data_IF_644143343894
#
_entry.id   IF_644143343894
#
_cell.length_a   1.000
_cell.length_b   1.000
_cell.length_c   1.000
_cell.angle_alpha   90.00
_cell.angle_beta   90.00
_cell.angle_gamma   90.00
#
_symmetry.space_group_name_H-M   'P 1'
#
loop_
_entity.id
_entity.type
_entity.pdbx_description
1 polymer ?
#
# COMPACT_ATOMS: atom_id res chain seq x y z
N UNK A 1 27.86 -18.36 25.11
CA UNK A 1 27.12 -17.18 24.88
C UNK A 1 25.74 -17.54 25.94
N UNK A 2 26.09 -16.65 26.49
CA UNK A 2 24.54 -16.06 27.97
C UNK A 2 23.20 -15.90 26.81
N UNK A 3 22.54 -16.35 27.46
CA UNK A 3 20.78 -16.23 27.16
C UNK A 3 20.42 -14.95 27.25
N UNK A 4 21.30 -13.58 27.87
CA UNK A 4 21.10 -12.29 27.76
C UNK A 4 21.69 -11.68 25.69
N UNK A 5 22.28 -12.63 25.47
CA UNK A 5 22.69 -12.62 23.88
C UNK A 5 22.02 -13.19 23.13
N UNK A 6 21.42 -14.39 23.91
CA UNK A 6 20.48 -14.51 22.36
C UNK A 6 19.17 -13.72 22.66
N UNK A 7 18.36 -13.50 23.72
CA UNK A 7 17.55 -12.68 23.79
C UNK A 7 17.99 -10.75 23.44
N UNK A 8 19.45 -10.25 23.08
CA UNK A 8 19.56 -9.64 22.09
C UNK A 8 19.38 -10.14 20.84
N UNK A 9 19.73 -10.83 20.52
CA UNK A 9 19.41 -11.02 19.15
C UNK A 9 17.85 -11.54 18.46
N UNK A 10 17.60 -11.88 19.33
CA UNK A 10 16.14 -12.02 18.91
C UNK A 10 15.28 -10.35 19.63
N UNK A 11 15.57 -9.98 20.60
CA UNK A 11 15.17 -7.92 20.11
C UNK A 11 15.52 -7.48 19.32
N UNK A 12 16.36 -7.77 18.95
CA UNK A 12 17.27 -6.41 17.38
C UNK A 12 16.16 -7.44 16.47
N UNK A 13 15.57 -8.86 16.42
CA UNK A 13 15.03 -9.04 15.44
C UNK A 13 13.82 -8.30 15.75
N UNK A 14 13.56 -7.48 16.80
CA UNK A 14 11.99 -7.16 16.90
C UNK A 14 11.77 -5.59 16.51
N UNK A 15 13.35 -4.83 16.63
CA UNK A 15 13.11 -3.25 16.12
C UNK A 15 13.70 -2.91 14.94
N UNK A 16 13.25 -2.81 14.11
CA UNK A 16 13.27 -2.66 12.60
C UNK A 16 13.74 -0.37 12.31
N UNK A 17 15.06 -0.67 11.35
CA UNK A 17 15.23 0.94 11.40
C UNK A 17 13.96 1.69 10.90
N UNK A 18 13.78 2.69 11.30
CA UNK A 18 12.88 3.79 10.51
C UNK A 18 13.34 5.23 10.71
N UNK A 19 13.08 5.84 9.57
CA UNK A 19 13.06 7.02 8.69
C UNK A 19 12.04 7.96 8.83
N UNK A 20 12.58 9.12 8.79
CA UNK A 20 11.10 9.96 8.47
C UNK A 20 10.40 9.79 7.28
N UNK A 21 8.64 9.21 6.93
CA UNK A 21 7.93 9.23 6.02
C UNK A 21 8.44 9.67 4.51
N UNK A 22 8.61 10.72 4.61
CA UNK A 22 9.26 11.93 3.37
C UNK A 22 10.23 11.43 2.86
N UNK A 23 11.40 11.70 3.56
CA UNK A 23 13.05 10.82 3.61
C UNK A 23 12.47 9.30 2.38
N UNK A 24 11.89 8.61 3.11
CA UNK A 24 11.53 7.11 2.56
C UNK A 24 10.89 7.47 1.53
N UNK A 25 9.81 8.17 1.17
CA UNK A 25 9.03 8.63 0.42
C UNK A 25 10.11 9.19 -0.87
N UNK A 26 11.21 10.01 -0.68
CA UNK A 26 12.06 10.52 -1.56
C UNK A 26 12.70 9.37 -2.59
N UNK A 27 13.15 8.50 -1.63
CA UNK A 27 14.00 6.81 -2.16
C UNK A 27 13.22 5.64 -3.26
N UNK A 28 12.08 6.18 -3.04
CA UNK A 28 10.55 5.27 -3.85
C UNK A 28 11.00 5.49 -5.47
N UNK A 29 11.29 6.37 -6.25
CA UNK A 29 11.50 5.79 -7.64
C UNK A 29 12.66 5.32 -7.63
N UNK A 30 13.97 5.40 -7.06
CA UNK A 30 15.22 4.95 -6.71
C UNK A 30 15.06 3.53 -7.08
N UNK A 31 14.03 2.55 -6.37
CA UNK A 31 14.33 1.11 -6.50
C UNK A 31 13.69 0.90 -7.81
N UNK A 32 13.48 1.18 -8.76
CA UNK A 32 13.15 1.14 -10.08
C UNK A 32 11.81 0.21 -9.66
N UNK A 33 11.99 -1.56 -9.83
CA UNK A 33 10.63 -2.45 -10.24
C UNK A 33 10.53 -3.08 -8.52
N UNK A 34 9.30 -2.63 -7.91
CA UNK A 34 8.78 -2.75 -6.87
C UNK A 34 7.61 -3.38 -6.68
N UNK A 35 6.96 -4.30 -5.44
CA UNK A 35 5.31 -4.43 -5.31
C UNK A 35 5.31 -3.73 -3.96
N UNK A 36 3.95 -2.40 -4.68
CA UNK A 36 3.34 -1.62 -3.79
C UNK A 36 2.11 -2.30 -3.22
N UNK A 37 2.19 -2.09 -2.15
CA UNK A 37 0.91 -2.81 -1.43
C UNK A 37 -0.04 -1.55 -0.18
N UNK A 38 -1.18 -1.80 -0.70
CA UNK A 38 -1.91 -0.57 -0.06
C UNK A 38 -3.50 -1.43 0.61
N UNK A 39 -3.82 -1.34 1.83
CA UNK A 39 -4.73 -1.93 2.38
C UNK A 39 -6.15 -1.25 2.95
N UNK A 40 -6.95 -1.45 3.39
CA UNK A 40 -7.98 -0.98 3.99
C UNK A 40 -8.93 -1.79 4.73
N UNK A 41 -10.06 -1.92 5.11
CA UNK A 41 -10.52 -2.96 5.80
C UNK A 41 -11.75 -4.09 5.38
N UNK A 42 -11.55 -3.34 3.93
CA UNK A 42 -12.77 -4.13 3.33
C UNK A 42 -11.81 -4.42 1.62
N UNK A 43 -10.17 -3.85 1.45
CA UNK A 43 -9.57 -4.33 -0.05
C UNK A 43 -8.33 -3.84 0.34
N UNK A 44 -7.32 -4.69 -0.62
CA UNK A 44 -6.31 -4.74 -0.55
C UNK A 44 -5.82 -4.59 -2.17
N UNK A 45 -4.63 -3.67 -2.50
CA UNK A 45 -4.78 -3.28 -3.83
C UNK A 45 -3.12 -3.23 -3.83
N UNK A 46 -2.56 -4.42 -4.74
CA UNK A 46 -1.14 -4.55 -4.79
C UNK A 46 -0.84 -4.51 -6.30
N UNK A 47 0.04 -3.36 -6.58
CA UNK A 47 0.61 -3.05 -7.85
C UNK A 47 2.36 -3.41 -8.32
N UNK A 48 2.55 -4.07 -9.44
CA UNK A 48 4.20 -4.03 -9.82
C UNK A 48 4.44 -2.73 -10.59
N UNK A 49 5.40 -2.26 -10.08
CA UNK A 49 5.87 -1.26 -10.95
C UNK A 49 6.80 -0.51 -10.62
N UNK A 50 7.38 0.78 -11.42
CA UNK A 50 8.46 1.76 -10.75
C UNK A 50 7.62 2.74 -10.36
N UNK A 51 7.95 3.62 -9.54
CA UNK A 51 7.30 5.06 -8.84
C UNK A 51 8.16 6.20 -9.36
N UNK A 52 6.82 6.47 -10.38
CA UNK A 52 6.71 7.95 -10.96
C UNK A 52 7.15 9.14 -10.16
N UNK A 53 6.35 8.87 -8.96
CA UNK A 53 7.07 9.94 -8.59
C UNK A 53 5.95 9.64 -6.93
N UNK A 54 6.16 9.48 -6.12
CA UNK A 54 5.71 9.07 -4.62
C UNK A 54 5.84 10.88 -3.76
N UNK A 55 4.43 11.38 -4.18
CA UNK A 55 3.94 12.38 -4.00
C UNK A 55 3.57 12.53 -2.66
N UNK A 56 3.41 13.46 -1.84
CA UNK A 56 3.18 14.17 -0.35
C UNK A 56 2.02 14.81 -0.30
N UNK A 57 1.22 15.05 -1.47
CA UNK A 57 0.04 15.68 -2.28
C UNK A 57 -0.84 15.52 -3.24
N UNK A 58 -1.97 15.57 -3.58
CA UNK A 58 -3.01 15.03 -4.67
C UNK A 58 -2.78 16.09 -5.57
N UNK A 59 -2.05 16.03 -7.20
CA UNK A 59 -2.73 16.69 -8.14
C UNK A 59 -2.70 15.03 -8.98
N UNK A 60 -4.20 14.94 -9.41
CA UNK A 60 -4.69 13.71 -10.43
C UNK A 60 -4.57 14.78 -11.49
N UNK A 61 -4.67 14.10 -13.11
CA UNK A 61 -4.65 14.88 -14.28
C UNK A 61 -4.01 14.43 -15.60
N UNK A 62 -3.24 13.68 -15.03
CA UNK A 62 -2.31 13.30 -16.33
C UNK A 62 -2.22 11.34 -16.60
N UNK A 63 -2.31 11.11 -17.87
CA UNK A 63 -1.82 9.62 -17.85
C UNK A 63 -0.75 9.45 -17.23
N UNK A 64 -0.66 8.05 -16.33
CA UNK A 64 0.24 7.69 -15.29
C UNK A 64 0.57 6.54 -15.79
N UNK A 65 2.31 6.08 -16.10
CA UNK A 65 3.32 5.03 -16.66
C UNK A 65 3.50 4.58 -15.65
N UNK A 66 3.59 4.85 -14.33
CA UNK A 66 3.64 4.42 -13.01
C UNK A 66 2.90 4.13 -11.87
N UNK A 67 3.22 3.71 -11.00
CA UNK A 67 3.13 3.40 -9.91
C UNK A 67 2.49 4.98 -9.40
N UNK A 68 1.78 4.77 -8.83
CA UNK A 68 1.00 6.45 -7.73
C UNK A 68 0.35 6.54 -6.62
N UNK A 69 1.39 6.49 -5.69
CA UNK A 69 0.85 6.67 -4.49
C UNK A 69 0.94 8.06 -3.90
N UNK A 70 -0.37 8.24 -3.27
CA UNK A 70 -0.14 9.99 -2.61
C UNK A 70 -0.49 9.76 -0.57
N UNK A 71 0.43 10.29 0.00
CA UNK A 71 0.88 9.69 1.45
C UNK A 71 0.31 11.23 1.77
N UNK A 72 -0.39 11.24 2.68
CA UNK A 72 -0.93 12.18 3.80
C UNK A 72 -0.06 12.48 4.43
N UNK A 73 0.32 13.49 4.79
CA UNK A 73 1.70 14.06 5.34
C UNK A 73 0.86 14.41 7.15
N UNK A 74 0.05 14.77 7.69
CA UNK A 74 -0.58 14.66 9.09
C UNK A 74 -0.80 13.57 9.08
N UNK A 75 -0.88 11.99 8.47
CA UNK A 75 -1.14 11.46 9.02
C UNK A 75 0.27 10.36 9.02
N UNK A 76 0.78 10.13 8.17
CA UNK A 76 2.01 9.24 7.86
C UNK A 76 3.46 9.41 8.59
N UNK A 77 3.69 9.30 9.61
CA UNK A 77 4.78 9.67 10.24
C UNK A 77 6.02 9.33 10.11
N UNK A 78 6.21 7.99 9.84
CA UNK A 78 7.52 7.48 9.50
C UNK A 78 7.39 5.95 8.50
N UNK A 79 8.72 5.59 7.85
CA UNK A 79 8.56 4.82 7.47
C UNK A 79 9.36 4.13 8.35
N UNK A 80 9.37 2.22 8.38
CA UNK A 80 10.40 1.38 8.92
C UNK A 80 10.70 0.68 7.87
N UNK A 81 12.20 -0.21 7.90
CA UNK A 81 13.12 -0.67 6.71
C UNK A 81 12.51 -2.28 7.03
N UNK A 82 12.15 -3.11 6.52
CA UNK A 82 12.10 -4.75 7.23
C UNK A 82 12.89 -5.26 6.22
N UNK A 83 13.84 -5.99 6.68
CA UNK A 83 14.93 -7.02 6.02
C UNK A 83 13.89 -8.38 5.85
N UNK A 84 14.82 -9.01 4.69
CA UNK A 84 14.46 -10.21 4.11
C UNK A 84 14.16 -10.67 5.86
N UNK A 85 12.79 -11.40 5.78
CA UNK A 85 12.06 -12.47 6.57
C UNK A 85 12.04 -13.95 5.62
N UNK A 86 12.97 -14.60 6.38
CA UNK A 86 13.25 -16.05 5.31
C UNK A 86 12.31 -17.14 6.30
N UNK A 87 12.05 -17.11 7.33
CA UNK A 87 10.80 -17.46 7.97
C UNK A 87 9.32 -17.64 7.13
N UNK A 88 9.06 -15.83 7.47
CA UNK A 88 7.64 -15.77 6.33
C UNK A 88 8.39 -15.58 5.11
N UNK A 89 9.08 -15.84 4.43
CA UNK A 89 9.58 -15.56 2.83
C UNK A 89 9.43 -14.17 2.41
N UNK A 90 9.38 -13.30 3.33
CA UNK A 90 9.33 -11.97 2.27
C UNK A 90 10.83 -11.26 2.17
N UNK A 91 10.45 -10.89 1.26
CA UNK A 91 11.34 -10.26 0.38
C UNK A 91 11.92 -8.32 1.14
N UNK A 92 12.65 -7.83 1.34
CA UNK A 92 12.86 -6.56 2.07
C UNK A 92 11.49 -6.11 1.51
N UNK A 93 11.02 -4.50 2.37
CA UNK A 93 10.03 -3.88 2.52
C UNK A 93 10.35 -2.51 3.32
N UNK A 94 9.94 -1.23 2.71
CA UNK A 94 9.87 -0.72 3.31
C UNK A 94 7.84 -0.22 3.71
N UNK A 95 7.86 -0.31 5.10
CA UNK A 95 6.61 0.11 5.23
C UNK A 95 6.27 1.43 6.38
N UNK A 96 5.67 1.98 5.44
CA UNK A 96 5.36 3.09 5.53
C UNK A 96 3.69 3.70 6.71
N UNK A 97 3.76 4.08 7.96
CA UNK A 97 3.63 3.80 9.08
C UNK A 97 2.37 5.09 9.88
N UNK A 98 1.10 5.08 10.11
CA UNK A 98 0.52 6.07 10.83
C UNK A 98 1.22 6.61 12.33
N UNK A 99 0.82 8.28 12.78
CA UNK A 99 1.14 8.21 13.79
C UNK A 99 0.73 7.34 14.91
N UNK A 100 -0.38 6.62 14.85
CA UNK A 100 -0.49 5.19 15.73
C UNK A 100 0.56 3.86 15.35
N UNK A 101 0.84 3.60 14.46
CA UNK A 101 1.70 2.71 13.87
C UNK A 101 1.11 2.05 12.89
N UNK A 102 -0.12 2.18 12.62
CA UNK A 102 -1.17 1.25 11.53
C UNK A 102 -0.01 1.26 10.33
N UNK A 103 -0.23 0.18 9.72
CA UNK A 103 0.28 0.17 8.09
C UNK A 103 0.33 0.87 7.12
N UNK A 104 0.05 2.05 6.27
CA UNK A 104 -0.92 2.75 5.82
C UNK A 104 -0.13 2.11 4.17
N UNK A 105 0.73 1.42 4.30
CA UNK A 105 1.42 1.40 3.01
C UNK A 105 2.76 0.29 2.80
N UNK A 106 3.32 -0.56 1.91
CA UNK A 106 4.30 -1.16 1.79
C UNK A 106 4.72 -0.95 0.64
N UNK A 107 5.89 -1.36 -0.13
CA UNK A 107 6.38 -1.35 -0.96
C UNK A 107 7.71 -2.54 -0.33
N UNK A 108 7.34 -3.61 -1.48
CA UNK A 108 8.22 -4.69 -0.95
C UNK A 108 9.18 -4.42 -2.46
N UNK A 109 10.24 -4.72 -2.10
CA UNK A 109 11.63 -4.75 -3.21
C UNK A 109 11.76 -6.49 -4.18
N UNK A 110 11.57 -6.13 -5.10
CA UNK A 110 12.09 -7.54 -6.19
C UNK A 110 13.66 -7.79 -6.35
N UNK A 111 13.40 -8.89 -7.20
CA UNK A 111 14.95 -8.86 -7.57
C UNK A 111 15.42 -8.23 -8.46
N UNK A 112 14.78 -7.26 -9.42
CA UNK A 112 14.91 -6.23 -9.59
C UNK A 112 15.75 -4.81 -8.99
N UNK A 113 14.87 -4.52 -7.89
CA UNK A 113 15.03 -3.86 -7.56
C UNK A 113 16.61 -2.92 -6.61
N UNK A 114 16.84 -1.62 -6.86
CA UNK A 114 18.15 -1.44 -6.56
C UNK A 114 18.67 -1.52 -4.71
N UNK A 115 18.90 -2.74 -4.48
CA UNK A 115 19.64 -2.57 -3.01
C UNK A 115 20.15 -2.08 -2.48
N UNK A 116 21.00 -1.06 -3.34
CA UNK A 116 22.12 0.24 -2.31
C UNK A 116 21.07 0.86 -2.13
N UNK A 117 20.25 1.48 -3.17
CA UNK A 117 19.16 2.45 -2.66
C UNK A 117 18.78 2.47 -1.15
N UNK A 118 18.63 1.18 -0.94
CA UNK A 118 18.02 0.57 0.07
C UNK A 118 19.07 0.69 1.35
N UNK A 119 20.64 0.52 1.42
CA UNK A 119 21.15 0.82 1.80
C UNK A 119 21.70 1.81 2.14
N UNK A 120 21.40 3.04 1.42
CA UNK A 120 21.99 4.24 1.37
C UNK A 120 21.14 4.76 2.33
N UNK A 121 19.46 4.55 1.71
CA UNK A 121 18.07 4.87 2.88
C UNK A 121 18.17 4.23 4.61
N UNK A 122 18.94 2.95 4.74
CA UNK A 122 19.41 2.56 5.64
C UNK A 122 20.40 3.08 6.16
N UNK A 123 21.10 3.74 5.95
CA UNK A 123 22.01 4.80 6.76
C UNK A 123 21.64 5.69 7.16
N UNK A 124 20.66 6.04 6.59
CA UNK A 124 20.17 7.15 7.20
C UNK A 124 18.91 7.31 8.42
N UNK A 125 18.91 6.22 8.74
CA UNK A 125 17.61 5.42 9.98
C UNK A 125 18.93 6.04 10.88
N UNK A 126 17.63 6.73 12.14
CA UNK A 126 18.28 7.48 13.33
C UNK A 126 17.73 6.56 14.61
N UNK A 127 16.76 5.85 14.73
CA UNK A 127 16.45 4.74 15.49
C UNK A 127 15.92 3.74 15.51
N UNK A 128 16.10 2.45 16.27
CA UNK A 128 14.96 1.46 15.63
C UNK A 128 13.87 1.40 16.59
N UNK A 129 12.62 0.90 15.59
CA UNK A 129 11.28 0.97 16.38
C UNK A 129 10.21 -0.33 16.38
N UNK A 130 9.84 -0.91 17.58
CA UNK A 130 8.98 -1.95 17.38
C UNK A 130 8.15 -2.46 15.95
N UNK A 131 7.61 -3.02 15.52
CA UNK A 131 6.86 -3.49 14.46
C UNK A 131 5.40 -3.95 15.39
N UNK A 132 4.63 -2.92 14.67
CA UNK A 132 3.07 -3.09 15.68
C UNK A 132 2.49 -4.30 15.08
N UNK A 133 1.39 -5.37 15.45
CA UNK A 133 0.33 -5.90 14.86
C UNK A 133 -1.06 -5.08 14.47
N UNK A 134 -1.25 -6.03 13.25
CA UNK A 134 -2.61 -5.16 12.31
C UNK A 134 -3.57 -4.98 13.23
N UNK A 135 -4.24 -3.45 13.70
CA UNK A 135 -5.52 -2.90 13.92
C UNK A 135 -5.46 -1.84 12.84
N UNK A 136 -6.82 -1.45 12.64
CA UNK A 136 -7.40 0.18 12.53
C UNK A 136 -8.77 0.07 11.94
N UNK A 137 -9.13 0.75 12.70
CA UNK A 137 -10.96 1.36 12.33
C UNK A 137 -10.96 2.83 11.95
N UNK A 138 -11.52 3.48 10.67
CA UNK A 138 -11.45 4.53 9.97
C UNK A 138 -12.85 5.28 10.38
N UNK A 139 -12.72 6.78 10.90
CA UNK A 139 -13.55 7.34 10.84
C UNK A 139 -14.16 8.49 9.85
N UNK A 140 -14.92 8.65 8.86
CA UNK A 140 -15.17 9.90 7.53
C UNK A 140 -15.94 10.62 8.51
N UNK A 141 -15.07 12.03 8.26
CA UNK A 141 -15.31 13.20 8.47
C UNK A 141 -17.28 13.54 7.66
N UNK A 142 -18.03 14.01 8.01
CA UNK A 142 -19.29 14.94 7.23
C UNK A 142 -18.76 15.55 6.18
N UNK A 143 -19.43 15.20 4.94
CA UNK A 143 -19.67 16.22 3.79
C UNK A 143 -20.44 17.25 3.41
N UNK A 144 -19.69 18.44 2.69
CA UNK A 144 -21.33 19.46 2.82
C UNK A 144 -21.98 19.18 1.63
N UNK A 145 -22.85 20.07 1.47
CA UNK A 145 -23.80 20.14 0.48
C UNK A 145 -23.48 19.95 -1.26
N UNK A 146 -23.23 19.08 -1.53
CA UNK A 146 -23.25 18.39 -3.21
C UNK A 146 -24.44 17.58 -3.37
N UNK A 147 -24.96 18.26 -5.02
CA UNK A 147 -26.11 17.09 -5.59
C UNK A 147 -26.42 15.57 -4.73
N UNK A 148 -27.10 15.47 -3.95
CA UNK A 148 -27.39 14.10 -3.43
C UNK A 148 -26.83 12.58 -3.52
N UNK A 149 -25.47 11.96 -3.38
CA UNK A 149 -25.06 10.59 -4.05
C UNK A 149 -26.38 9.93 -4.19
N UNK A 150 -26.65 9.24 -5.77
CA UNK A 150 -27.50 7.93 -5.70
C UNK A 150 -26.76 6.75 -4.75
N UNK A 151 -27.76 5.82 -4.15
CA UNK A 151 -26.63 4.54 -3.52
C UNK A 151 -27.32 3.80 -4.22
N UNK A 152 -26.11 2.76 -4.63
CA UNK A 152 -26.42 1.51 -5.42
C UNK A 152 -25.97 0.02 -4.58
N UNK A 153 -26.62 -0.85 -4.53
CA UNK A 153 -26.51 -1.84 -4.36
C UNK A 153 -24.69 -2.56 -4.13
N UNK A 154 -24.08 -2.72 -3.17
CA UNK A 154 -23.11 -2.87 -3.20
C UNK A 154 -22.99 -4.30 -3.87
N UNK A 155 -23.91 -5.13 -4.06
CA UNK A 155 -23.90 -6.71 -4.59
C UNK A 155 -23.82 -6.39 -6.13
N UNK A 156 -24.10 -5.32 -6.71
CA UNK A 156 -24.07 -4.92 -7.90
C UNK A 156 -22.74 -4.80 -8.77
N UNK A 157 -21.74 -3.94 -7.69
CA UNK A 157 -20.57 -3.43 -8.25
C UNK A 157 -19.92 -4.88 -8.29
N UNK A 158 -19.60 -6.36 -8.01
CA UNK A 158 -18.87 -7.72 -9.32
C UNK A 158 -19.23 -7.17 -10.49
N UNK A 159 -20.99 -7.74 -10.57
CA UNK A 159 -21.08 -7.61 -11.85
C UNK A 159 -21.21 -6.60 -13.16
N UNK A 160 -20.90 -5.09 -12.14
CA UNK A 160 -20.60 -4.10 -13.02
C UNK A 160 -19.31 -4.22 -13.46
N UNK A 161 -17.89 -4.69 -12.74
CA UNK A 161 -16.56 -5.14 -12.90
C UNK A 161 -16.50 -5.88 -13.86
N UNK A 162 -16.89 -7.37 -13.96
CA UNK A 162 -17.21 -8.24 -14.70
C UNK A 162 -18.08 -7.74 -16.33
N UNK A 163 -18.57 -6.84 -16.28
CA UNK A 163 -19.09 -6.14 -17.59
C UNK A 163 -18.52 -5.48 -18.01
N UNK A 164 -17.31 -4.53 -17.73
CA UNK A 164 -16.12 -3.52 -17.73
C UNK A 164 -15.37 -4.77 -18.17
N UNK A 165 -14.76 -5.28 -17.79
CA UNK A 165 -13.61 -6.63 -17.89
C UNK A 165 -14.03 -6.93 -19.40
N UNK A 166 -15.47 -7.52 -19.31
CA UNK A 166 -15.45 -8.01 -20.89
C UNK A 166 -15.23 -7.03 -21.80
N UNK A 167 -15.60 -5.99 -21.63
CA UNK A 167 -15.52 -4.65 -22.53
C UNK A 167 -13.55 -4.59 -22.61
N UNK A 168 -12.74 -4.90 -21.77
CA UNK A 168 -11.59 -4.32 -21.46
C UNK A 168 -11.88 -2.73 -21.14
N UNK A 169 -12.77 -2.46 -20.38
CA UNK A 169 -13.08 -1.11 -20.37
C UNK A 169 -12.19 -0.06 -19.91
N UNK A 170 -11.11 0.69 -20.27
CA UNK A 170 -10.44 1.58 -19.01
C UNK A 170 -10.67 2.32 -17.77
N UNK A 171 -10.33 1.82 -16.98
CA UNK A 171 -10.92 2.72 -15.39
C UNK A 171 -9.82 3.01 -14.76
N UNK A 172 -10.12 4.21 -13.62
CA UNK A 172 -9.11 4.35 -12.86
C UNK A 172 -9.76 3.33 -11.44
N UNK A 173 -8.92 2.59 -10.68
CA UNK A 173 -9.15 2.52 -9.22
C UNK A 173 -8.35 2.92 -8.67
N UNK A 174 -9.25 3.42 -7.45
CA UNK A 174 -8.22 3.70 -6.00
C UNK A 174 -8.92 2.96 -4.99
N UNK A 175 -7.63 3.18 -3.96
CA UNK A 175 -7.51 2.35 -2.56
C UNK A 175 -7.33 3.54 -1.93
N UNK A 176 -7.89 3.72 -1.17
CA UNK A 176 -7.10 4.75 -0.17
C UNK A 176 -7.82 4.31 1.35
N UNK A 177 -6.53 4.46 2.68
CA UNK A 177 -6.65 4.51 4.12
C UNK A 177 -6.20 5.50 4.35
N UNK A 178 -6.45 5.89 5.87
CA UNK A 178 -6.12 7.43 6.52
C UNK A 178 -4.68 7.91 6.20
N UNK A 179 -3.50 7.53 5.83
CA UNK A 179 -2.20 7.61 5.57
C UNK A 179 -2.08 7.63 3.81
N UNK A 180 -2.80 6.88 3.04
CA UNK A 180 -1.86 6.32 2.08
C UNK A 180 -3.44 6.18 0.54
N UNK A 181 -3.26 7.06 -0.49
CA UNK A 181 -3.99 6.94 -1.18
C UNK A 181 -3.34 6.43 -2.52
N UNK A 182 -3.54 5.79 -2.89
CA UNK A 182 -3.17 4.30 -3.75
C UNK A 182 -3.84 3.98 -5.55
N UNK A 183 -3.44 4.50 -6.99
CA UNK A 183 -4.22 4.94 -7.76
C UNK A 183 -3.31 4.07 -9.02
N UNK A 184 -4.31 3.29 -9.89
CA UNK A 184 -3.87 2.42 -10.78
C UNK A 184 -4.75 3.06 -11.67
N UNK A 185 -4.35 3.20 -13.51
CA UNK A 185 -5.30 3.26 -14.23
C UNK A 185 -4.97 2.64 -15.17
N UNK A 186 -6.24 2.07 -16.10
CA UNK A 186 -5.37 1.16 -17.18
C UNK A 186 -6.98 0.13 -17.56
N UNK A 187 -6.69 -1.01 -18.94
CA UNK A 187 -7.63 -1.71 -19.44
C UNK A 187 -8.12 -2.95 -17.63
N UNK A 188 -9.56 -2.76 -17.61
CA UNK A 188 -9.86 -3.92 -16.44
C UNK A 188 -9.55 -5.21 -17.49
N UNK A 189 -8.77 -6.22 -17.01
CA UNK A 189 -8.29 -7.61 -17.45
C UNK A 189 -9.28 -8.67 -17.53
N UNK A 190 -9.60 -8.92 -16.16
CA UNK A 190 -9.96 -9.65 -15.67
C UNK A 190 -11.01 -9.82 -14.22
N UNK A 191 -12.13 -10.12 -13.74
CA UNK A 191 -12.78 -10.33 -12.49
C UNK A 191 -13.20 -11.79 -11.98
N UNK A 192 -12.61 -11.73 -10.97
CA UNK A 192 -12.96 -13.55 -10.70
C UNK A 192 -13.47 -13.40 -9.28
N UNK A 193 -13.97 -14.28 -8.85
CA UNK A 193 -14.67 -14.37 -7.20
C UNK A 193 -14.26 -15.66 -6.36
N UNK A 194 -13.64 -15.68 -5.54
CA UNK A 194 -13.07 -16.98 -4.41
C UNK A 194 -14.55 -16.31 -3.38
N UNK A 195 -15.71 -17.47 -2.58
CA UNK A 195 -16.30 -17.07 -1.85
C UNK A 195 -16.85 -15.97 -1.95
N UNK A 196 -16.43 -14.83 -0.36
CA UNK A 196 -17.30 -13.29 -0.66
C UNK A 196 -16.61 -12.70 -1.14
N UNK A 197 -14.67 -13.20 -1.50
CA UNK A 197 -13.77 -12.02 -1.91
C UNK A 197 -13.95 -11.83 -3.67
N UNK A 198 -13.97 -10.68 -4.13
CA UNK A 198 -13.67 -10.11 -5.48
C UNK A 198 -12.47 -9.75 -5.90
N UNK A 199 -11.99 -10.39 -6.74
CA UNK A 199 -10.27 -10.16 -7.25
C UNK A 199 -10.41 -9.65 -8.70
N UNK A 200 -10.14 -8.15 -8.68
CA UNK A 200 -10.08 -7.53 -10.00
C UNK A 200 -8.36 -7.65 -10.70
N UNK A 201 -8.52 -7.55 -11.84
CA UNK A 201 -7.14 -7.98 -12.40
C UNK A 201 -6.82 -6.62 -13.42
N UNK A 202 -5.87 -6.15 -13.39
CA UNK A 202 -5.20 -4.92 -14.32
C UNK A 202 -4.04 -5.64 -14.80
N UNK A 203 -3.32 -4.86 -15.95
CA UNK A 203 -2.38 -5.15 -16.15
C UNK A 203 -0.53 -5.78 -15.47
N UNK A 204 -0.78 -4.66 -14.16
CA UNK A 204 0.14 -4.65 -13.24
C UNK A 204 -0.21 -4.89 -12.11
N UNK A 205 -2.04 -4.34 -11.71
CA UNK A 205 -2.76 -4.55 -10.73
C UNK A 205 -3.93 -5.41 -10.65
N UNK A 206 -3.38 -6.02 -9.01
CA UNK A 206 -4.57 -6.75 -8.43
C UNK A 206 -5.43 -5.99 -7.30
N UNK A 207 -6.39 -5.61 -7.49
CA UNK A 207 -7.25 -5.38 -6.38
C UNK A 207 -7.97 -6.57 -5.75
N UNK A 208 -8.08 -7.07 -4.47
CA UNK A 208 -9.15 -7.58 -3.86
C UNK A 208 -10.13 -7.18 -3.20
N UNK A 209 -11.47 -7.48 -2.78
CA UNK A 209 -11.67 -6.46 -1.77
C UNK A 209 -13.44 -7.41 -1.26
N UNK A 210 -13.60 -7.45 -0.32
CA UNK A 210 -15.02 -8.09 0.15
C UNK A 210 -16.20 -6.73 -0.06
N UNK A 211 -17.35 -7.29 -0.95
CA UNK A 211 -18.21 -6.38 -1.34
C UNK A 211 -19.04 -6.06 0.08
N UNK A 212 -19.32 -7.15 0.90
CA UNK A 212 -19.90 -6.92 2.13
C UNK A 212 -19.84 -5.78 3.06
N UNK A 213 -18.04 -5.54 2.86
CA UNK A 213 -17.54 -4.78 4.11
C UNK A 213 -17.73 -3.34 3.11
N UNK A 214 -18.16 -2.99 2.14
CA UNK A 214 -18.39 -1.30 1.45
C UNK A 214 -19.46 -0.77 2.12
N UNK A 215 -18.89 0.41 2.77
CA UNK A 215 -19.75 1.37 3.17
C UNK A 215 -19.95 0.72 4.76
N UNK A 216 -19.12 -0.42 5.21
CA UNK A 216 -19.22 -0.24 7.08
C UNK A 216 -18.22 0.50 7.72
#
# INVERSE_FOLDING_TARGET
MSTSEIERLLDIGRRAPSVPAGLAAGYLPSFESVVAVTSSTAAVMTTVGVYESARLSPKTGQQRRGLHVHFNQDRTAEAVIAHTDREARLPPAIRFLDHAGGVGHTTYLTSPSDLWALGCLSLSATTPRALPRETVAMQVPPSGARKAPRSVDRQVVPHVLAYLAALRFPLAIVLSNASCIHCDDGPLEDVSQAGDLVFVRMARTTLSFDPVLIGG
#
